data_IF_462519622953
#
_entry.id   IF_462519622953
#
_cell.length_a   1.000
_cell.length_b   1.000
_cell.length_c   1.000
_cell.angle_alpha   90.00
_cell.angle_beta   90.00
_cell.angle_gamma   90.00
#
_symmetry.space_group_name_H-M   'P 1'
#
loop_
_entity.id
_entity.type
_entity.pdbx_description
1 polymer ?
#
# COMPACT_ATOMS: atom_id res chain seq x y z
N UNK A 1 24.23 -1.49 0.43
CA UNK A 1 22.97 -3.18 0.46
C UNK A 1 22.54 -2.67 1.89
N UNK A 2 22.77 -2.07 3.17
CA UNK A 2 21.82 -1.88 4.35
C UNK A 2 20.48 -0.86 3.74
N UNK A 3 20.78 -0.02 2.95
CA UNK A 3 20.05 1.22 1.99
C UNK A 3 18.73 0.29 1.33
N UNK A 4 19.06 -0.75 1.24
CA UNK A 4 17.96 -1.14 -0.02
C UNK A 4 16.87 -1.81 1.25
N UNK A 5 17.67 -2.85 2.43
CA UNK A 5 17.11 -3.07 3.60
C UNK A 5 15.68 -2.13 4.55
N UNK A 6 16.21 -0.89 4.35
CA UNK A 6 15.31 0.36 4.83
C UNK A 6 14.43 0.33 4.20
N UNK A 7 14.60 0.38 2.95
CA UNK A 7 13.48 0.74 1.88
C UNK A 7 12.71 0.01 1.35
N UNK A 8 12.69 -1.28 1.77
CA UNK A 8 12.06 -3.05 1.29
C UNK A 8 10.69 -2.47 3.03
N UNK A 9 11.49 -2.31 3.86
CA UNK A 9 10.53 -2.30 5.17
C UNK A 9 9.63 -0.80 5.24
N UNK A 10 9.69 0.15 3.80
CA UNK A 10 8.98 1.25 3.95
C UNK A 10 7.89 0.98 2.80
N UNK A 11 7.99 -0.03 1.97
CA UNK A 11 6.80 -0.44 0.88
C UNK A 11 6.35 -1.61 1.46
N UNK A 12 6.53 -2.25 2.79
CA UNK A 12 5.44 -2.74 3.67
C UNK A 12 4.08 -2.03 4.30
N UNK A 13 4.19 -0.69 4.83
CA UNK A 13 3.61 -0.04 4.94
C UNK A 13 2.74 0.35 3.50
N UNK A 14 3.60 0.97 2.36
CA UNK A 14 2.83 0.83 1.20
C UNK A 14 1.68 -0.23 -0.08
N UNK A 15 2.66 -1.59 0.59
CA UNK A 15 2.12 -2.60 0.53
C UNK A 15 0.04 -2.70 1.35
N UNK A 16 0.00 -1.90 1.90
CA UNK A 16 -1.34 -1.79 2.78
C UNK A 16 -2.52 -0.91 2.15
N UNK A 17 -1.66 0.22 1.19
CA UNK A 17 -2.54 0.70 0.58
C UNK A 17 -2.56 0.70 -0.80
N UNK A 18 -1.33 0.36 -1.42
CA UNK A 18 -2.15 -0.42 -2.27
C UNK A 18 -1.97 -2.25 -2.42
N UNK A 19 -3.06 -2.03 -2.11
CA UNK A 19 -3.39 -3.57 -1.38
C UNK A 19 -3.24 -4.64 -1.97
N UNK A 20 -1.94 -5.58 -2.21
CA UNK A 20 -1.92 -6.43 -2.86
C UNK A 20 -2.27 -7.47 -1.86
N UNK A 21 -3.32 -8.37 -2.54
CA UNK A 21 -3.57 -9.46 -1.88
C UNK A 21 -2.22 -10.43 -1.59
N UNK A 22 -1.67 -10.80 -0.79
CA UNK A 22 -0.64 -11.89 -0.49
C UNK A 22 -1.57 -13.06 -0.17
N UNK A 23 -2.21 -13.72 -1.04
CA UNK A 23 -2.78 -15.04 -0.90
C UNK A 23 -1.99 -16.08 -1.22
N UNK A 24 -1.63 -17.45 -0.72
CA UNK A 24 -1.28 -18.62 -0.78
C UNK A 24 -2.41 -19.90 -1.35
N UNK A 25 -1.99 -20.45 -2.10
CA UNK A 25 -3.16 -20.57 -3.19
C UNK A 25 -3.99 -22.02 -2.73
N UNK A 26 -5.04 -21.59 -3.18
CA UNK A 26 -6.37 -22.29 -3.68
C UNK A 26 -7.67 -21.62 -4.49
N UNK A 27 -8.25 -21.04 -5.47
CA UNK A 27 -8.99 -21.43 -6.59
C UNK A 27 -10.03 -20.33 -5.67
N UNK A 28 -9.11 -18.76 -6.54
CA UNK A 28 -10.30 -18.15 -7.31
C UNK A 28 -9.86 -17.96 -8.54
N UNK A 29 -10.50 -18.18 -9.66
CA UNK A 29 -9.93 -17.39 -10.94
C UNK A 29 -11.46 -16.04 -10.85
N UNK A 30 -10.74 -14.74 -10.97
CA UNK A 30 -11.82 -13.92 -11.11
C UNK A 30 -11.45 -13.43 -9.74
N UNK A 31 -10.83 -12.34 -8.99
CA UNK A 31 -11.52 -11.59 -8.38
C UNK A 31 -10.35 -10.32 -8.63
N UNK A 32 -11.81 -9.17 -9.22
CA UNK A 32 -10.83 -7.96 -10.35
C UNK A 32 -10.68 -7.22 -8.84
N UNK A 33 -9.44 -6.33 -9.45
CA UNK A 33 -9.24 -4.88 -9.29
C UNK A 33 -9.01 -4.09 -8.17
N UNK A 34 -8.43 -4.19 -7.16
CA UNK A 34 -7.89 -3.33 -6.11
C UNK A 34 -8.52 -2.22 -5.71
N UNK A 35 -9.90 -2.00 -4.97
CA UNK A 35 -10.33 -0.68 -4.78
C UNK A 35 -10.06 -0.33 -3.61
N UNK A 36 -9.29 0.58 -3.50
CA UNK A 36 -9.28 1.57 -2.44
C UNK A 36 -8.68 2.97 -2.89
N UNK A 37 -9.51 4.23 -2.65
CA UNK A 37 -8.78 5.60 -3.19
C UNK A 37 -9.09 5.57 -5.02
N UNK A 38 -10.16 4.85 -5.69
CA UNK A 38 -10.20 4.96 -6.56
C UNK A 38 -9.49 3.74 -7.68
N UNK A 39 -8.41 3.09 -6.81
CA UNK A 39 -8.12 1.63 -7.59
C UNK A 39 -6.30 2.28 -7.02
N UNK A 40 -5.89 0.91 -7.47
CA UNK A 40 -4.44 0.99 -7.03
C UNK A 40 -3.49 1.39 -8.56
N UNK A 41 -4.05 2.98 -8.75
CA UNK A 41 -3.99 3.85 -9.45
C UNK A 41 -2.40 4.59 -9.12
N UNK A 42 -1.77 4.55 -8.27
CA UNK A 42 -0.44 5.67 -8.24
C UNK A 42 -0.90 7.28 -7.37
N UNK A 43 -1.97 7.54 -7.62
CA UNK A 43 -2.45 8.53 -6.81
C UNK A 43 -1.39 8.91 -5.64
N UNK A 44 -1.73 8.19 -4.81
CA UNK A 44 -0.58 8.43 -3.60
C UNK A 44 0.61 8.85 -3.86
N UNK A 45 1.48 8.57 -4.63
CA UNK A 45 2.35 9.11 -5.45
C UNK A 45 2.58 10.39 -5.71
N UNK A 46 1.68 11.15 -6.26
CA UNK A 46 1.29 12.63 -7.21
C UNK A 46 1.50 13.45 -5.42
N UNK A 47 2.12 14.81 -6.00
CA UNK A 47 2.48 16.18 -5.40
C UNK A 47 1.61 17.18 -5.26
N UNK A 48 1.42 17.95 -4.48
CA UNK A 48 0.38 18.66 -4.58
C UNK A 48 0.74 20.07 -5.49
N UNK A 49 -0.65 20.01 -6.07
CA UNK A 49 -0.05 21.11 -7.25
C UNK A 49 -2.14 21.55 -7.05
N UNK A 50 -2.40 21.43 -8.26
CA UNK A 50 -4.18 21.76 -8.75
C UNK A 50 -5.36 21.27 -7.37
N UNK A 51 -4.63 20.33 -7.20
CA UNK A 51 -5.10 19.29 -6.31
C UNK A 51 -4.52 18.63 -4.89
N UNK A 52 -5.31 18.75 -3.39
CA UNK A 52 -4.59 18.26 -2.31
C UNK A 52 -3.64 16.80 -2.70
N UNK A 53 -2.63 16.48 -1.96
CA UNK A 53 -1.44 14.92 -2.13
C UNK A 53 -2.56 14.42 -1.19
N UNK A 54 -2.48 12.89 -1.11
CA UNK A 54 -2.95 12.21 -0.38
C UNK A 54 -1.83 12.10 0.75
N UNK A 55 -0.48 12.14 0.04
CA UNK A 55 0.47 12.18 1.55
C UNK A 55 0.27 13.13 2.86
N UNK A 56 -0.69 13.89 2.78
CA UNK A 56 -1.23 15.19 3.57
C UNK A 56 -2.44 14.73 4.31
N UNK A 57 -3.12 13.20 3.77
CA UNK A 57 -4.07 12.54 4.46
C UNK A 57 -3.81 12.07 5.99
N UNK A 58 -4.66 12.09 7.09
CA UNK A 58 -4.45 11.92 8.36
C UNK A 58 -4.21 10.60 8.52
N UNK A 59 -4.54 9.68 7.76
CA UNK A 59 -3.40 8.32 7.98
C UNK A 59 -2.20 8.04 7.19
N UNK A 60 -1.44 9.24 6.66
CA UNK A 60 -0.64 8.76 5.24
C UNK A 60 0.40 9.84 5.95
N UNK A 61 -0.01 11.08 6.47
CA UNK A 61 1.08 12.24 7.07
C UNK A 61 1.94 11.74 8.00
N UNK A 62 3.10 11.94 7.65
CA UNK A 62 4.51 11.55 8.54
C UNK A 62 4.17 9.82 8.98
N UNK A 63 3.42 9.17 8.37
CA UNK A 63 3.11 7.67 8.06
C UNK A 63 4.32 6.87 7.07
N UNK A 64 4.12 7.35 6.25
CA UNK A 64 4.05 6.42 4.69
C UNK A 64 5.17 6.98 4.30
N UNK A 65 6.18 6.27 3.80
CA UNK A 65 7.71 5.88 3.49
C UNK A 65 8.08 5.50 1.90
N UNK A 66 9.19 5.96 1.80
CA UNK A 66 9.59 4.88 0.33
C UNK A 66 8.94 5.29 -1.07
N UNK A 67 9.14 6.48 -1.12
CA UNK A 67 8.79 7.42 -2.30
C UNK A 67 9.67 7.64 -3.15
N UNK A 68 10.93 7.99 -2.42
CA UNK A 68 12.06 8.16 -2.94
C UNK A 68 12.39 6.52 -4.00
N UNK A 69 12.19 5.85 -3.26
CA UNK A 69 12.58 3.95 -4.12
C UNK A 69 12.24 3.92 -5.49
N UNK A 70 10.31 4.43 -5.30
CA UNK A 70 9.46 4.57 -6.69
C UNK A 70 10.28 5.34 -7.48
N UNK A 71 10.74 6.65 -6.91
CA UNK A 71 11.21 7.23 -8.18
C UNK A 71 12.57 6.61 -8.54
N UNK A 72 13.34 6.27 -7.88
CA UNK A 72 14.47 5.37 -8.46
C UNK A 72 14.30 4.32 -9.45
N UNK A 73 13.41 3.21 -8.97
CA UNK A 73 12.95 2.31 -10.14
C UNK A 73 12.30 3.27 -10.88
N UNK A 74 11.12 4.04 -10.88
CA UNK A 74 10.95 4.49 -12.37
C UNK A 74 11.42 5.40 -13.01
N UNK A 75 13.06 5.93 -12.29
CA UNK A 75 13.68 6.15 -13.30
C UNK A 75 14.62 5.95 -14.14
N UNK A 76 15.17 4.16 -12.85
CA UNK A 76 16.05 3.26 -14.00
C UNK A 76 14.96 2.86 -14.87
N UNK A 77 13.81 2.58 -14.94
CA UNK A 77 13.10 2.16 -15.67
C UNK A 77 13.05 2.72 -17.27
N UNK A 78 12.50 4.28 -16.81
CA UNK A 78 12.65 5.32 -17.75
C UNK A 78 13.78 5.00 -18.47
N UNK A 79 14.97 4.79 -18.18
CA UNK A 79 15.95 5.30 -19.18
C UNK A 79 16.76 3.57 -19.52
N UNK A 80 16.10 2.90 -18.94
CA UNK A 80 16.80 1.60 -19.24
C UNK A 80 15.73 1.68 -21.19
N UNK A 81 14.75 1.61 -21.12
CA UNK A 81 13.44 1.68 -22.00
C UNK A 81 13.43 2.91 -22.97
N UNK A 82 14.23 4.29 -22.43
CA UNK A 82 14.53 4.97 -22.87
C UNK A 82 12.79 5.88 -23.50
N UNK A 83 11.83 5.25 -22.80
CA UNK A 83 10.84 5.82 -22.81
C UNK A 83 9.36 5.15 -21.35
N UNK A 84 8.82 5.76 -20.99
CA UNK A 84 7.73 5.42 -19.34
C UNK A 84 7.15 4.17 -19.94
N UNK A 85 7.08 2.91 -19.98
CA UNK A 85 6.75 1.65 -20.98
C UNK A 85 5.43 1.40 -19.21
N UNK A 86 6.16 1.59 -17.81
CA UNK A 86 5.40 0.75 -16.75
C UNK A 86 4.97 2.15 -16.04
N UNK A 87 3.64 1.74 -15.74
CA UNK A 87 3.31 2.32 -14.55
C UNK A 87 3.73 2.48 -13.14
N UNK A 88 3.56 3.74 -12.61
CA UNK A 88 3.64 3.94 -11.20
C UNK A 88 3.00 3.17 -10.14
N UNK A 89 1.68 2.62 -10.56
CA UNK A 89 0.68 1.73 -10.35
C UNK A 89 1.33 0.42 -9.81
N UNK A 90 2.07 0.02 -11.57
CA UNK A 90 2.38 -1.39 -10.98
C UNK A 90 3.91 -1.58 -10.62
N UNK A 91 4.66 -0.77 -10.32
CA UNK A 91 5.68 -1.08 -9.86
C UNK A 91 5.43 -0.73 -8.38
N UNK A 92 4.61 -0.47 -7.89
CA UNK A 92 4.00 0.14 -6.31
C UNK A 92 3.36 -1.85 -6.13
N UNK A 93 2.91 -2.46 -6.86
CA UNK A 93 2.43 -3.71 -6.89
C UNK A 93 3.07 -4.81 -6.89
N UNK A 94 4.60 -4.25 -7.81
CA UNK A 94 5.51 -5.35 -8.07
C UNK A 94 6.70 -5.12 -6.92
N UNK A 95 6.90 -3.92 -6.30
CA UNK A 95 7.95 -3.62 -5.52
C UNK A 95 7.35 -4.38 -4.11
N UNK A 96 5.58 -4.04 -4.09
CA UNK A 96 4.98 -4.78 -2.49
C UNK A 96 5.40 -6.21 -2.51
N UNK A 97 4.87 -6.96 -3.50
CA UNK A 97 5.07 -8.34 -3.74
C UNK A 97 6.43 -8.58 -3.68
N UNK A 98 7.82 -7.91 -4.00
CA UNK A 98 9.54 -8.74 -3.82
C UNK A 98 9.53 -7.96 -2.69
N UNK A 99 9.32 -6.92 -1.63
CA UNK A 99 9.37 -7.05 -0.31
C UNK A 99 8.88 -8.01 0.19
N UNK A 100 7.81 -8.33 0.68
CA UNK A 100 7.47 -9.63 1.23
C UNK A 100 7.65 -10.98 0.92
N UNK A 101 8.34 -11.40 -0.22
CA UNK A 101 9.26 -12.19 -0.51
C UNK A 101 10.75 -12.09 -0.36
N UNK A 102 11.37 -10.94 -0.16
CA UNK A 102 12.74 -10.75 0.26
C UNK A 102 12.58 -11.03 1.42
N UNK A 103 11.42 -10.20 2.38
CA UNK A 103 11.37 -10.26 4.02
C UNK A 103 11.61 -11.70 4.54
N UNK A 104 9.84 -12.21 3.99
CA UNK A 104 9.78 -13.29 4.63
C UNK A 104 9.82 -14.41 4.50
N UNK A 105 10.78 -14.63 3.33
CA UNK A 105 11.15 -15.68 2.66
C UNK A 105 9.71 -16.86 1.90
N UNK A 106 9.13 -16.12 2.00
CA UNK A 106 7.44 -16.62 1.63
C UNK A 106 7.53 -17.18 0.17
N UNK A 107 6.36 -17.84 -0.22
CA UNK A 107 6.04 -18.41 -1.72
C UNK A 107 6.16 -16.82 -2.84
N UNK A 108 6.52 -16.86 -4.15
CA UNK A 108 6.63 -15.81 -4.83
C UNK A 108 5.00 -16.28 -5.41
N UNK A 109 4.25 -15.26 -5.76
CA UNK A 109 3.58 -15.33 -6.74
C UNK A 109 3.19 -14.19 -8.22
N UNK A 110 2.38 -15.08 -9.27
CA UNK A 110 2.37 -13.86 -10.42
C UNK A 110 1.64 -12.51 -10.10
N UNK A 111 1.79 -11.67 -10.04
CA UNK A 111 0.88 -10.45 -9.87
C UNK A 111 0.61 -9.65 -11.15
N UNK A 112 -0.56 -9.66 -11.23
CA UNK A 112 -1.30 -8.80 -12.60
C UNK A 112 -0.61 -7.47 -12.94
N UNK A 113 -0.44 -7.31 -14.23
CA UNK A 113 -0.07 -6.12 -14.77
C UNK A 113 -1.14 -5.46 -15.61
N UNK A 114 -0.56 -4.05 -15.84
CA UNK A 114 -1.73 -3.11 -16.70
C UNK A 114 -2.21 -2.06 -16.12
N UNK A 115 -1.93 -1.23 -14.66
CA UNK A 115 -2.44 -0.79 -13.78
C UNK A 115 -2.06 0.59 -14.82
N UNK A 116 -2.60 1.72 -14.84
CA UNK A 116 -2.95 2.92 -15.24
C UNK A 116 -2.46 4.22 -14.49
N UNK A 117 -1.51 5.06 -14.10
CA UNK A 117 -1.13 6.03 -13.30
C UNK A 117 -2.87 7.22 -13.15
N UNK A 118 -2.82 7.54 -12.01
CA UNK A 118 -3.25 8.74 -12.14
C UNK A 118 -3.16 10.08 -12.29
N UNK A 119 -4.26 11.13 -13.14
CA UNK A 119 -3.62 12.30 -13.02
C UNK A 119 -4.18 13.15 -11.58
N UNK A 120 -4.41 12.84 -10.94
CA UNK A 120 -5.02 13.01 -9.43
C UNK A 120 -5.12 12.57 -8.32
N UNK A 121 -4.98 13.31 -7.30
CA UNK A 121 -5.01 13.01 -5.95
C UNK A 121 -6.34 13.29 -5.06
N UNK A 122 -6.79 12.64 -4.03
CA UNK A 122 -8.06 12.46 -3.41
C UNK A 122 -7.74 12.45 -1.84
N UNK A 123 -7.55 13.46 -1.06
CA UNK A 123 -7.08 13.42 0.63
C UNK A 123 -8.45 13.04 1.16
N UNK A 124 -9.23 13.65 0.48
CA UNK A 124 -10.43 13.85 1.38
C UNK A 124 -10.88 12.35 1.23
N UNK A 125 -10.67 11.43 0.27
CA UNK A 125 -11.29 9.85 0.03
C UNK A 125 -10.48 9.04 0.77
N UNK A 126 -8.80 9.61 0.85
CA UNK A 126 -8.36 8.83 1.95
C UNK A 126 -8.44 9.18 3.34
N UNK A 127 -8.93 10.39 3.59
CA UNK A 127 -9.17 10.75 5.26
C UNK A 127 -10.50 9.64 5.77
N UNK A 128 -11.32 9.70 4.27
CA UNK A 128 -12.72 8.68 4.93
C UNK A 128 -12.72 7.48 4.65
N UNK A 129 -11.85 7.06 4.23
CA UNK A 129 -11.42 5.47 3.41
C UNK A 129 -10.55 4.79 4.02
N UNK A 130 -9.41 5.26 4.38
CA UNK A 130 -8.58 4.62 5.25
C UNK A 130 -8.83 4.18 6.76
N UNK A 131 -8.76 2.79 7.30
CA UNK A 131 -9.26 2.24 8.17
C UNK A 131 -7.94 2.98 9.56
N UNK A 132 -8.86 3.51 10.49
CA UNK A 132 -7.91 3.95 11.63
C UNK A 132 -7.73 2.62 13.14
N UNK A 133 -6.31 2.85 13.17
CA UNK A 133 -5.97 2.18 14.29
C UNK A 133 -7.19 1.75 15.61
N UNK A 134 -7.65 2.61 15.45
CA UNK A 134 -8.76 3.19 17.08
C UNK A 134 -9.80 2.67 16.61
N UNK A 135 -10.35 1.54 15.31
CA UNK A 135 -11.62 0.97 15.11
C UNK A 135 -11.89 -0.54 15.48
N UNK A 136 -13.07 -0.60 16.02
CA UNK A 136 -13.59 -1.68 16.70
C UNK A 136 -13.63 -2.76 15.38
N UNK A 137 -13.95 -4.18 15.89
CA UNK A 137 -14.10 -5.46 14.67
C UNK A 137 -15.22 -5.07 14.02
N UNK A 138 -16.37 -4.52 14.08
CA UNK A 138 -17.54 -4.48 13.43
C UNK A 138 -17.10 -2.80 12.48
N UNK A 139 -16.52 -2.12 12.72
CA UNK A 139 -16.13 -0.73 11.99
C UNK A 139 -15.35 -1.64 11.30
N UNK A 140 -13.77 -2.16 11.51
CA UNK A 140 -12.93 -2.47 10.26
C UNK A 140 -14.04 -4.00 9.34
N UNK A 141 -14.64 -4.12 9.77
CA UNK A 141 -15.47 -5.39 8.28
C UNK A 141 -16.32 -4.00 7.88
N UNK A 142 -16.96 -3.25 8.20
CA UNK A 142 -17.46 -2.55 7.46
C UNK A 142 -16.77 -1.67 6.23
N UNK A 143 -15.65 -1.32 6.75
CA UNK A 143 -14.61 -0.67 5.83
C UNK A 143 -14.02 -1.21 4.71
N UNK A 144 -13.76 -2.83 5.22
CA UNK A 144 -13.44 -3.69 4.36
C UNK A 144 -14.50 -3.92 3.47
N UNK A 145 -15.52 -4.39 3.98
CA UNK A 145 -16.84 -4.30 3.12
C UNK A 145 -17.36 -3.22 1.99
N UNK A 146 -16.83 -2.17 2.19
CA UNK A 146 -17.37 -0.92 1.65
C UNK A 146 -16.10 -0.59 0.46
N UNK A 147 -14.97 -1.56 0.37
CA UNK A 147 -13.63 -1.32 -0.68
C UNK A 147 -14.00 -2.72 -1.32
N UNK A 148 -14.88 -4.00 -1.41
CA UNK A 148 -15.57 -5.11 -1.66
C UNK A 148 -14.51 -6.15 -0.90
N UNK A 149 -13.89 -5.92 0.15
CA UNK A 149 -13.47 -7.10 1.01
C UNK A 149 -13.90 -7.75 1.51
N UNK A 150 -14.10 -9.09 2.17
CA UNK A 150 -15.06 -9.96 3.28
C UNK A 150 -13.79 -9.72 4.14
N UNK A 151 -14.70 -10.69 5.29
CA UNK A 151 -13.60 -11.21 6.69
C UNK A 151 -12.99 -11.92 6.35
N UNK A 152 -12.76 -13.01 5.26
CA UNK A 152 -11.35 -13.61 5.59
C UNK A 152 -9.69 -12.69 4.42
N UNK A 153 -10.20 -11.72 4.03
CA UNK A 153 -9.52 -10.48 3.14
C UNK A 153 -8.83 -9.79 4.64
N UNK A 154 -10.26 -9.28 5.24
CA UNK A 154 -9.85 -8.65 6.36
C UNK A 154 -8.35 -9.29 6.94
N UNK A 155 -9.03 -10.71 8.02
CA UNK A 155 -7.87 -11.10 8.62
C UNK A 155 -6.76 -11.33 7.83
N UNK A 156 -6.84 -11.67 6.63
CA UNK A 156 -5.13 -12.33 5.76
C UNK A 156 -4.48 -10.81 5.64
N UNK A 157 -4.99 -9.88 5.40
CA UNK A 157 -4.09 -8.60 5.28
C UNK A 157 -4.15 -7.93 6.67
N UNK A 158 -4.67 -8.08 7.52
CA UNK A 158 -4.00 -7.50 8.87
C UNK A 158 -3.23 -8.33 9.32
N UNK A 159 -2.47 -9.89 8.77
CA UNK A 159 -1.14 -10.56 8.41
C UNK A 159 0.00 -9.43 7.80
N UNK A 160 -0.62 -8.34 7.62
CA UNK A 160 0.47 -6.93 7.10
C UNK A 160 1.24 -6.65 8.42
N UNK A 161 0.66 -6.75 9.51
CA UNK A 161 1.22 -6.18 10.95
C UNK A 161 2.29 -6.80 11.64
N UNK A 162 2.80 -8.29 10.94
CA UNK A 162 3.51 -9.00 11.04
C UNK A 162 4.73 -8.49 11.25
N UNK A 163 5.07 -7.49 9.93
CA UNK A 163 6.23 -6.63 9.91
C UNK A 163 6.06 -5.39 9.61
N UNK A 164 7.12 -4.45 10.02
CA UNK A 164 7.00 -2.82 10.41
C UNK A 164 7.09 -2.30 11.94
N UNK A 165 6.88 -0.92 11.96
CA UNK A 165 6.73 0.16 12.70
C UNK A 165 5.42 0.31 12.72
N UNK A 166 4.73 0.77 13.72
CA UNK A 166 3.87 1.96 14.33
C UNK A 166 4.49 3.31 15.29
N UNK A 167 3.70 4.12 15.13
CA UNK A 167 4.45 5.36 15.84
C UNK A 167 3.79 5.38 17.03
N UNK A 168 4.31 5.34 18.53
CA UNK A 168 3.71 5.39 19.69
C UNK A 168 2.00 6.52 19.92
N UNK A 169 1.69 7.15 18.95
CA UNK A 169 0.53 8.38 18.56
C UNK A 169 -0.32 7.26 18.24
N UNK A 170 0.00 6.49 17.61
CA UNK A 170 -1.19 5.10 16.89
C UNK A 170 -1.57 4.50 17.78
N UNK A 171 -0.91 3.98 18.80
CA UNK A 171 -1.16 2.85 19.89
C UNK A 171 -1.79 3.33 21.20
N UNK A 172 -2.59 4.51 21.09
CA UNK A 172 -3.43 4.98 22.19
C UNK A 172 -2.66 5.21 23.55
N UNK A 173 -3.25 5.51 24.43
CA UNK A 173 -3.24 5.99 25.67
C UNK A 173 -2.71 5.06 26.85
N UNK A 174 -3.00 3.24 26.02
CA UNK A 174 -3.19 2.55 26.80
C UNK A 174 -1.59 1.66 27.16
N UNK A 175 -0.65 2.29 26.94
CA UNK A 175 0.80 2.02 27.35
C UNK A 175 1.18 2.94 28.10
N UNK A 176 1.61 2.68 29.70
CA UNK A 176 2.07 3.70 30.43
C UNK A 176 3.35 2.75 30.19
N UNK A 177 4.95 3.20 29.67
CA UNK A 177 6.03 2.72 30.02
C UNK A 177 6.18 2.53 31.83
N UNK A 178 5.86 1.27 32.33
CA UNK A 178 6.19 1.15 33.98
C UNK A 178 8.23 0.91 33.40
#
# INVERSE_FOLDING_TARGET
MESVGLGLSSFHQHADECRIKVTAPKHTRHMQESYVLQGCDGSLLLDSTSFETEKIARGNFTSVRGFEVVDQIKAGMDRFYGCPIVSCADILVVAARDSVVAVLGGPTWKVHLGRRDSTRAWKDLANSTLPFASMDLPALISNFKNQGLNKRDLVALSGGHTIGLSQCVTLGTGFTMQ
#
